data_IF_059477672436
#
_entry.id   IF_059477672436
#
_cell.length_a   1.000
_cell.length_b   1.000
_cell.length_c   1.000
_cell.angle_alpha   90.00
_cell.angle_beta   90.00
_cell.angle_gamma   90.00
#
_symmetry.space_group_name_H-M   'P 1'
#
loop_
_entity.id
_entity.type
_entity.pdbx_description
1 polymer ?
#
# COMPACT_ATOMS: atom_id res chain seq x y z
N UNK A 1 -15.32 15.39 2.52
CA UNK A 1 -15.22 16.66 2.03
C UNK A 1 -13.79 16.35 1.64
N UNK A 2 -13.43 17.92 0.57
CA UNK A 2 -12.25 17.70 0.07
C UNK A 2 -11.63 18.78 1.13
N UNK A 3 -10.65 18.88 1.87
CA UNK A 3 -9.63 19.77 2.92
C UNK A 3 -8.77 20.11 2.84
N UNK A 4 -8.06 21.19 3.06
CA UNK A 4 -6.85 22.13 2.72
C UNK A 4 -7.28 22.31 1.46
N UNK A 5 -5.84 22.76 0.91
CA UNK A 5 -5.26 23.26 -0.67
C UNK A 5 -6.56 22.72 -1.71
N UNK A 6 -7.40 21.73 -1.37
CA UNK A 6 -8.68 21.34 -2.37
C UNK A 6 -9.51 21.42 -1.96
N UNK A 7 -9.64 22.51 -0.70
CA UNK A 7 -10.98 23.12 -0.49
C UNK A 7 -11.61 23.97 -1.91
N UNK A 8 -10.18 24.39 -2.65
CA UNK A 8 -10.59 25.10 -3.87
C UNK A 8 -10.64 24.59 -5.60
N UNK A 9 -10.78 23.16 -5.16
CA UNK A 9 -11.09 22.81 -6.44
C UNK A 9 -9.75 21.32 -6.47
N UNK A 10 -9.34 21.59 -7.87
CA UNK A 10 -8.44 20.48 -8.77
C UNK A 10 -7.15 21.46 -8.49
N UNK A 11 -7.00 22.06 -7.20
CA UNK A 11 -5.54 22.90 -7.05
C UNK A 11 -4.26 22.09 -7.71
N UNK A 12 -3.64 22.12 -8.72
CA UNK A 12 -2.25 21.83 -9.19
C UNK A 12 -1.21 22.09 -8.53
N UNK A 13 -0.18 20.82 -8.40
CA UNK A 13 1.27 20.86 -7.67
C UNK A 13 2.34 20.82 -8.64
N UNK A 14 3.36 21.38 -8.22
CA UNK A 14 4.93 21.38 -9.15
C UNK A 14 5.58 21.30 -7.62
N UNK A 15 6.14 20.20 -7.36
CA UNK A 15 7.08 19.93 -6.25
C UNK A 15 7.87 18.92 -6.43
N UNK A 16 9.06 19.51 -6.33
CA UNK A 16 10.47 19.06 -5.51
C UNK A 16 10.80 17.91 -5.20
N UNK A 17 11.25 16.75 -5.27
CA UNK A 17 12.00 15.48 -5.08
C UNK A 17 13.31 15.17 -5.05
N UNK A 18 13.81 13.88 -3.88
CA UNK A 18 14.55 13.07 -4.72
C UNK A 18 14.45 12.52 -5.63
N UNK A 19 15.36 11.82 -6.68
CA UNK A 19 15.59 11.37 -7.66
C UNK A 19 14.09 10.18 -7.64
N UNK A 20 14.95 9.35 -6.52
CA UNK A 20 14.22 7.92 -6.45
C UNK A 20 12.86 8.63 -6.28
N UNK A 21 12.36 9.17 -5.54
CA UNK A 21 11.04 9.57 -4.74
C UNK A 21 10.42 9.91 -6.16
N UNK A 22 10.80 10.76 -6.80
CA UNK A 22 10.08 11.43 -8.08
C UNK A 22 9.88 10.20 -8.91
N UNK A 23 10.62 9.33 -9.14
CA UNK A 23 10.51 7.77 -9.88
C UNK A 23 9.59 7.07 -9.47
N UNK A 24 9.40 6.92 -8.11
CA UNK A 24 8.44 5.93 -7.79
C UNK A 24 7.06 6.26 -7.75
N UNK A 25 6.88 7.80 -7.22
CA UNK A 25 6.13 8.90 -7.49
C UNK A 25 5.13 8.25 -9.21
N UNK A 26 5.40 8.32 -9.99
CA UNK A 26 5.53 8.03 -11.74
C UNK A 26 5.53 6.95 -12.28
N UNK A 27 5.99 5.81 -11.22
CA UNK A 27 6.15 4.70 -11.68
C UNK A 27 5.06 3.97 -12.38
N UNK A 28 5.17 3.26 -13.66
CA UNK A 28 3.99 2.84 -14.04
C UNK A 28 3.96 1.25 -13.55
N UNK A 29 2.77 0.47 -13.55
CA UNK A 29 2.72 -1.15 -13.45
C UNK A 29 3.65 -1.41 -14.29
N UNK A 30 4.46 -2.95 -13.64
CA UNK A 30 5.57 -4.07 -14.14
C UNK A 30 6.87 -2.64 -13.47
N UNK A 31 6.57 -1.64 -13.61
CA UNK A 31 8.40 -0.70 -13.08
C UNK A 31 8.77 -1.49 -11.66
N UNK A 32 10.22 -1.53 -11.93
CA UNK A 32 10.99 -1.84 -10.54
C UNK A 32 10.63 -1.04 -9.72
N UNK A 33 10.48 0.35 -9.89
CA UNK A 33 10.21 1.31 -9.48
C UNK A 33 8.66 1.98 -8.57
N UNK A 34 7.96 0.69 -8.98
CA UNK A 34 6.18 0.58 -8.50
C UNK A 34 6.27 0.94 -7.01
N UNK A 35 5.64 1.07 -6.22
CA UNK A 35 6.06 0.94 -5.15
C UNK A 35 4.01 1.45 -4.12
N UNK A 36 4.22 1.50 -3.48
CA UNK A 36 2.57 2.62 -2.54
C UNK A 36 2.93 3.66 -2.84
N UNK A 37 4.03 4.53 -2.83
CA UNK A 37 3.56 6.14 -3.71
C UNK A 37 3.24 5.96 -4.61
N UNK A 38 3.86 5.21 -5.73
CA UNK A 38 2.95 5.29 -7.01
C UNK A 38 0.97 4.94 -7.17
N UNK A 39 1.16 3.60 -6.34
CA UNK A 39 -0.83 3.72 -6.34
C UNK A 39 -1.38 4.93 -5.77
N UNK A 40 -0.79 5.27 -4.50
CA UNK A 40 -1.18 6.51 -3.60
C UNK A 40 -1.69 7.96 -4.47
N UNK A 41 -0.02 8.33 -5.08
CA UNK A 41 -0.35 9.49 -5.80
C UNK A 41 -1.22 9.00 -7.17
N UNK A 42 -1.44 8.14 -8.03
CA UNK A 42 -1.96 7.84 -8.93
C UNK A 42 -3.48 8.01 -9.44
N UNK A 43 -3.66 6.84 -7.97
CA UNK A 43 -5.25 7.09 -7.89
C UNK A 43 -6.20 8.28 -8.01
N UNK A 44 -5.40 9.48 -7.06
CA UNK A 44 -5.79 10.53 -6.79
C UNK A 44 -5.71 11.53 -7.98
N UNK A 45 -4.48 11.31 -8.54
CA UNK A 45 -3.62 12.71 -9.54
C UNK A 45 -3.33 12.02 -10.51
N UNK A 46 -3.06 12.82 -11.34
CA UNK A 46 -2.47 12.29 -13.13
C UNK A 46 -0.85 12.89 -12.37
N UNK A 47 0.22 12.25 -12.40
CA UNK A 47 1.10 12.01 -11.96
C UNK A 47 2.25 12.03 -13.00
N UNK A 48 3.25 13.17 -13.55
CA UNK A 48 4.05 13.37 -13.94
C UNK A 48 5.53 13.86 -13.60
N UNK A 49 6.56 13.03 -13.61
CA UNK A 49 7.78 13.43 -13.87
C UNK A 49 8.34 14.50 -14.85
N UNK A 50 8.37 15.21 -14.66
CA UNK A 50 8.79 16.41 -15.55
C UNK A 50 10.05 16.88 -16.31
N UNK A 51 10.69 17.02 -15.21
CA UNK A 51 12.31 16.79 -15.52
C UNK A 51 13.23 16.44 -14.35
N UNK A 52 14.63 16.11 -14.24
CA UNK A 52 15.37 16.27 -12.94
C UNK A 52 16.78 16.99 -13.26
N UNK A 53 17.16 17.76 -12.13
CA UNK A 53 18.16 18.65 -11.80
C UNK A 53 19.06 18.24 -11.31
N UNK A 54 20.06 18.61 -11.96
CA UNK A 54 21.45 17.90 -11.27
C UNK A 54 21.64 18.62 -10.21
N UNK A 55 22.56 17.55 -8.88
CA UNK A 55 22.48 18.05 -7.28
C UNK A 55 23.33 19.37 -7.44
N UNK A 56 24.42 19.29 -8.50
CA UNK A 56 25.31 20.72 -8.66
C UNK A 56 24.49 21.52 -8.47
N UNK A 57 23.20 21.96 -8.76
CA UNK A 57 22.91 23.25 -9.33
C UNK A 57 21.75 23.95 -7.82
N UNK A 58 22.58 23.05 -7.04
CA UNK A 58 21.51 23.56 -5.77
C UNK A 58 23.00 23.76 -4.45
N UNK A 59 22.57 24.85 -3.40
CA UNK A 59 23.75 24.92 -2.73
C UNK A 59 23.03 24.75 -0.88
N UNK A 60 23.13 24.36 0.16
CA UNK A 60 24.52 23.48 -0.25
C UNK A 60 24.72 22.41 -1.06
N UNK A 61 25.19 21.57 -1.89
CA UNK A 61 24.73 20.66 -3.06
C UNK A 61 24.35 19.28 -1.90
N UNK A 62 23.22 18.27 -2.64
CA UNK A 62 23.06 17.07 -1.80
C UNK A 62 23.96 16.55 -2.38
N UNK A 63 23.92 15.10 -2.05
CA UNK A 63 24.41 13.68 -2.31
C UNK A 63 23.13 13.49 -3.80
N UNK A 64 22.07 13.23 -3.93
CA UNK A 64 21.25 12.90 -4.93
C UNK A 64 20.53 14.09 -5.63
N UNK A 65 20.12 14.00 -6.96
CA UNK A 65 19.70 14.50 -7.82
C UNK A 65 18.15 14.82 -7.20
N UNK A 66 17.61 15.77 -8.26
CA UNK A 66 16.22 16.46 -7.70
C UNK A 66 15.14 16.55 -8.67
N UNK A 67 13.98 15.45 -8.44
CA UNK A 67 13.19 14.95 -9.63
C UNK A 67 11.78 16.47 -9.32
N UNK A 68 11.78 16.85 -10.37
CA UNK A 68 10.61 17.95 -10.46
C UNK A 68 9.00 17.10 -10.67
N UNK A 69 8.10 16.95 -10.16
CA UNK A 69 7.01 16.21 -10.56
C UNK A 69 5.91 17.27 -10.52
N UNK A 70 5.40 17.40 -11.21
CA UNK A 70 3.69 17.71 -11.32
C UNK A 70 2.37 16.77 -11.04
N UNK A 71 1.67 17.30 -10.32
CA UNK A 71 0.46 16.26 -10.22
C UNK A 71 -0.83 17.54 -10.29
N UNK A 72 -1.51 16.82 -10.91
CA UNK A 72 -3.09 17.35 -11.47
C UNK A 72 -3.93 16.89 -10.71
N UNK A 73 -4.82 16.71 -9.92
CA UNK A 73 -6.00 16.42 -8.87
C UNK A 73 -7.26 15.37 -10.32
N UNK A 74 -7.21 14.40 -10.06
CA UNK A 74 -8.58 13.44 -10.99
C UNK A 74 -9.94 14.74 -10.53
N UNK A 75 -10.63 14.30 -11.68
CA UNK A 75 -12.04 14.98 -11.75
C UNK A 75 -12.63 13.78 -10.77
N UNK A 76 -12.53 12.82 -10.64
CA UNK A 76 -12.85 11.16 -10.03
C UNK A 76 -11.77 10.42 -9.54
N UNK A 77 -12.01 10.72 -8.66
CA UNK A 77 -10.57 9.21 -7.90
C UNK A 77 -10.60 7.75 -8.37
N UNK A 78 -9.68 7.29 -9.08
CA UNK A 78 -9.62 6.05 -9.53
C UNK A 78 -10.06 4.84 -8.42
N UNK A 79 -10.16 4.88 -7.47
CA UNK A 79 -10.63 4.58 -6.26
C UNK A 79 -11.56 4.93 -5.19
N UNK A 80 -12.74 4.78 -5.11
CA UNK A 80 -13.64 5.37 -4.31
C UNK A 80 -14.16 4.75 -2.96
N UNK A 81 -12.85 4.86 -2.55
CA UNK A 81 -12.88 4.41 -0.99
C UNK A 81 -11.95 5.19 -0.26
N UNK A 82 -12.71 5.26 1.48
CA UNK A 82 -11.68 5.55 2.54
C UNK A 82 -10.34 5.87 2.39
N UNK A 83 -9.56 6.80 2.55
CA UNK A 83 -8.04 6.70 2.33
C UNK A 83 -7.05 5.91 3.25
N UNK A 84 -7.97 5.68 4.44
CA UNK A 84 -7.10 4.87 4.87
C UNK A 84 -7.51 3.24 4.73
N UNK A 85 -8.79 2.94 4.11
CA UNK A 85 -8.47 1.52 3.44
C UNK A 85 -7.68 1.82 2.06
N UNK A 86 -8.13 2.46 1.32
CA UNK A 86 -6.77 2.23 0.12
C UNK A 86 -5.68 2.72 1.02
N UNK A 87 -5.03 3.27 2.08
CA UNK A 87 -3.59 2.76 2.61
C UNK A 87 -3.20 1.42 3.18
N UNK A 88 -4.15 1.32 3.80
CA UNK A 88 -3.98 -0.31 4.38
C UNK A 88 -4.07 -1.37 3.11
N UNK A 89 -4.89 -1.50 2.15
CA UNK A 89 -4.44 -2.56 1.18
C UNK A 89 -2.98 -2.45 0.88
N UNK A 90 -3.09 -1.41 0.28
CA UNK A 90 -1.58 -0.83 -0.65
C UNK A 90 -0.19 -1.45 0.74
N UNK A 91 -0.29 -0.61 1.08
CA UNK A 91 0.35 -0.97 2.45
C UNK A 91 1.03 -2.28 2.24
N UNK A 92 -0.14 -3.30 2.90
CA UNK A 92 -0.34 -4.66 2.96
C UNK A 92 0.34 -5.58 1.40
N UNK A 93 0.18 -5.40 0.19
CA UNK A 93 0.54 -5.79 -0.54
C UNK A 93 1.81 -5.33 -1.20
N UNK A 94 2.28 -3.91 -0.73
CA UNK A 94 3.45 -3.74 -0.89
C UNK A 94 4.77 -4.31 0.11
N UNK A 95 4.18 -4.88 1.46
CA UNK A 95 5.23 -5.22 2.37
C UNK A 95 6.26 -6.57 2.02
N UNK A 96 5.93 -6.77 1.39
CA UNK A 96 6.56 -8.48 0.35
C UNK A 96 6.89 -8.41 -1.19
N UNK A 97 8.12 -7.48 -1.60
CA UNK A 97 7.89 -6.87 -2.80
C UNK A 97 8.60 -7.90 -3.73
N UNK A 98 9.22 -8.77 -2.97
CA UNK A 98 9.56 -10.57 -4.04
C UNK A 98 8.53 -11.42 -4.07
N UNK A 99 7.50 -11.29 -3.22
CA UNK A 99 6.41 -12.85 -3.29
C UNK A 99 5.31 -12.13 -4.06
N UNK A 100 4.50 -13.24 -4.32
CA UNK A 100 2.80 -12.61 -4.91
C UNK A 100 2.29 -11.89 -3.83
N UNK A 101 1.13 -10.90 -4.63
CA UNK A 101 0.40 -10.16 -3.71
C UNK A 101 -0.52 -11.06 -2.68
N UNK A 102 -0.74 -12.62 -2.97
CA UNK A 102 -1.71 -13.26 -2.13
C UNK A 102 -0.89 -13.24 -0.82
N UNK A 103 0.55 -13.30 -0.79
CA UNK A 103 1.05 -13.35 0.69
C UNK A 103 1.06 -11.96 1.57
N UNK A 104 1.00 -10.96 0.49
CA UNK A 104 0.84 -9.63 1.35
C UNK A 104 -0.56 -9.30 1.68
N UNK A 105 -1.34 -9.45 0.94
CA UNK A 105 -3.09 -9.54 1.13
C UNK A 105 -3.67 -10.47 2.13
N UNK A 106 -3.22 -11.48 2.28
CA UNK A 106 -3.13 -12.14 3.62
C UNK A 106 -2.79 -11.82 5.00
N UNK A 107 -2.26 -10.67 5.10
CA UNK A 107 -1.53 -9.92 5.89
C UNK A 107 -2.98 -8.88 6.56
N UNK A 108 -3.90 -8.66 6.05
CA UNK A 108 -5.32 -8.08 6.35
C UNK A 108 -6.54 -9.32 7.09
N UNK A 109 -5.95 -10.55 6.97
CA UNK A 109 -7.19 -11.25 7.76
C UNK A 109 -6.11 -12.24 8.90
N UNK A 110 -6.92 -12.49 10.13
CA UNK A 110 -6.25 -12.91 11.14
C UNK A 110 -5.80 -14.51 10.70
N UNK A 111 -4.74 -15.06 11.28
CA UNK A 111 -4.45 -16.44 10.71
C UNK A 111 -5.29 -17.77 10.79
N UNK A 112 -6.22 -17.63 11.24
CA UNK A 112 -7.35 -18.87 11.43
C UNK A 112 -7.78 -18.74 9.98
N UNK A 113 -8.19 -17.46 9.47
CA UNK A 113 -9.24 -17.68 8.53
C UNK A 113 -8.82 -16.92 7.12
N UNK A 114 -7.05 -17.32 7.24
CA UNK A 114 -6.13 -16.16 6.29
C UNK A 114 -6.18 -16.79 4.84
N UNK A 115 -6.17 -18.39 4.70
CA UNK A 115 -6.12 -19.01 3.52
C UNK A 115 -7.54 -18.36 2.56
N UNK A 116 -8.68 -18.66 3.65
CA UNK A 116 -9.93 -18.66 3.04
C UNK A 116 -10.31 -16.91 2.26
N UNK A 117 -10.16 -16.53 3.32
CA UNK A 117 -10.63 -14.93 2.94
C UNK A 117 -9.93 -14.30 1.93
N UNK A 118 -8.34 -14.81 2.33
CA UNK A 118 -7.26 -14.14 0.65
C UNK A 118 -7.63 -14.35 -0.70
N UNK A 119 -7.84 -15.88 -0.25
CA UNK A 119 -8.78 -16.59 -1.85
C UNK A 119 -9.68 -15.87 -2.00
N UNK A 120 -10.86 -15.76 -1.15
CA UNK A 120 -12.30 -15.02 -1.66
C UNK A 120 -11.95 -13.38 -1.98
N UNK A 121 -11.04 -12.78 -1.21
CA UNK A 121 -10.90 -11.68 -1.84
C UNK A 121 -10.38 -11.47 -3.14
N UNK A 122 -9.58 -12.38 -3.82
CA UNK A 122 -8.79 -12.20 -4.92
C UNK A 122 -9.87 -12.69 -6.09
N UNK A 123 -10.23 -13.71 -5.63
CA UNK A 123 -11.45 -14.37 -6.26
C UNK A 123 -12.49 -13.43 -6.84
N UNK A 124 -13.51 -12.75 -5.91
CA UNK A 124 -13.94 -11.80 -6.31
C UNK A 124 -13.61 -10.49 -6.76
N UNK A 125 -12.32 -9.95 -6.41
CA UNK A 125 -11.96 -8.71 -7.07
C UNK A 125 -11.48 -9.24 -8.61
N UNK A 126 -11.39 -10.38 -9.10
CA UNK A 126 -10.85 -10.85 -10.39
C UNK A 126 -9.55 -10.81 -10.65
N UNK A 127 -8.23 -10.93 -9.34
CA UNK A 127 -6.88 -10.50 -9.28
C UNK A 127 -6.36 -12.42 -9.32
N UNK A 128 -5.27 -11.91 -10.25
CA UNK A 128 -4.67 -13.87 -10.18
C UNK A 128 -3.45 -13.42 -9.06
N UNK A 129 -3.60 -14.22 -8.07
CA UNK A 129 -2.73 -14.41 -6.61
C UNK A 129 -1.66 -14.44 -6.81
N UNK A 130 -0.85 -14.88 -8.63
CA UNK A 130 0.70 -14.96 -9.00
C UNK A 130 1.15 -13.81 -8.99
N UNK A 131 0.29 -13.18 -9.49
CA UNK A 131 0.95 -11.59 -9.92
C UNK A 131 1.93 -11.01 -7.93
N UNK A 132 2.85 -10.33 -8.72
CA UNK A 132 4.03 -9.40 -8.04
C UNK A 132 3.57 -7.97 -7.74
N UNK A 133 3.19 -7.87 -6.28
CA UNK A 133 2.74 -6.29 -6.26
C UNK A 133 3.29 -5.40 -7.11
N UNK A 134 4.35 -5.04 -8.04
CA UNK A 134 4.76 -3.98 -9.09
C UNK A 134 3.91 -4.07 -10.07
N UNK A 135 3.25 -5.36 -10.41
CA UNK A 135 2.58 -5.81 -11.55
C UNK A 135 0.91 -5.73 -11.40
N UNK A 136 0.71 -5.01 -10.26
CA UNK A 136 -0.70 -4.78 -10.01
C UNK A 136 -1.29 -3.35 -10.43
N UNK A 137 -2.25 -3.04 -11.24
CA UNK A 137 -2.68 -1.91 -11.61
C UNK A 137 -3.41 -0.92 -10.54
N UNK A 138 -3.87 -0.20 -11.23
CA UNK A 138 -4.40 1.08 -9.92
C UNK A 138 -6.00 0.10 -10.25
N UNK A 139 -6.71 -0.01 -10.92
CA UNK A 139 -7.64 -0.78 -11.56
C UNK A 139 -7.76 -2.19 -10.66
N UNK A 140 -6.77 -2.97 -10.60
CA UNK A 140 -6.94 -4.32 -9.74
C UNK A 140 -6.91 -3.89 -7.78
N UNK A 141 -5.89 -2.64 -7.53
CA UNK A 141 -5.94 -1.87 -6.24
C UNK A 141 -7.88 -1.65 -6.03
N UNK A 142 -8.70 -1.35 -7.13
CA UNK A 142 -9.88 -0.52 -7.06
C UNK A 142 -10.56 -1.96 -6.91
N UNK A 143 -11.03 -2.44 -7.48
CA UNK A 143 -11.52 -4.04 -7.23
C UNK A 143 -10.75 -4.39 -5.79
N UNK A 144 -10.27 -4.72 -5.88
CA UNK A 144 -9.26 -5.33 -4.06
C UNK A 144 -10.07 -4.24 -2.85
N UNK A 145 -10.22 -3.11 -2.95
CA UNK A 145 -10.37 -2.10 -2.18
C UNK A 145 -11.68 -2.18 -1.88
N UNK A 146 -12.39 -2.27 -3.02
CA UNK A 146 -13.90 -2.74 -3.20
C UNK A 146 -14.58 -3.85 -2.54
N UNK A 147 -13.99 -4.85 -2.76
CA UNK A 147 -14.12 -6.32 -1.80
C UNK A 147 -14.00 -6.01 -0.63
N UNK A 148 -12.66 -5.51 0.00
CA UNK A 148 -12.12 -5.34 0.98
C UNK A 148 -13.23 -4.73 1.93
N UNK A 149 -13.81 -3.96 1.46
CA UNK A 149 -14.88 -2.64 1.50
C UNK A 149 -15.93 -3.93 2.57
N UNK A 150 -16.42 -4.24 1.47
CA UNK A 150 -17.57 -5.29 1.87
C UNK A 150 -17.41 -6.07 2.82
N UNK A 151 -16.23 -7.14 2.84
CA UNK A 151 -16.03 -7.72 3.94
C UNK A 151 -15.61 -7.25 5.24
N UNK A 152 -15.16 -5.68 5.70
CA UNK A 152 -15.29 -5.01 6.27
C UNK A 152 -16.31 -4.86 7.10
N UNK A 153 -17.36 -4.48 6.10
CA UNK A 153 -19.13 -4.13 6.55
C UNK A 153 -20.25 -5.20 6.92
N UNK A 154 -18.78 -6.37 6.61
CA UNK A 154 -19.46 -7.86 7.16
C UNK A 154 -18.80 -8.13 8.53
N UNK A 155 -17.44 -8.13 8.90
CA UNK A 155 -17.12 -7.74 9.65
C UNK A 155 -16.27 -6.86 10.28
N UNK A 156 -16.58 -6.13 11.56
CA UNK A 156 -16.17 -4.72 11.49
C UNK A 156 -14.72 -4.96 12.31
N UNK A 157 -14.50 -5.68 12.99
CA UNK A 157 -13.23 -5.65 13.74
C UNK A 157 -12.25 -5.78 12.39
N UNK A 158 -12.38 -6.42 11.09
CA UNK A 158 -10.85 -6.52 10.40
C UNK A 158 -10.55 -5.45 9.93
N UNK A 159 -11.21 -4.43 9.79
CA UNK A 159 -10.37 -3.09 9.40
C UNK A 159 -9.44 -2.72 10.61
N UNK A 160 -10.03 -2.98 12.37
CA UNK A 160 -8.96 -2.66 13.12
C UNK A 160 -8.14 -3.71 13.32
N UNK A 161 -7.79 -4.94 12.85
CA UNK A 161 -6.50 -6.11 12.90
C UNK A 161 -5.84 -5.75 12.58
N UNK A 162 -4.64 -5.82 13.11
CA UNK A 162 -3.24 -5.69 12.66
C UNK A 162 -2.54 -6.98 13.16
N UNK A 163 -1.83 -8.07 11.80
CA UNK A 163 -1.29 -8.87 12.26
C UNK A 163 0.09 -9.14 13.41
N UNK A 164 0.93 -8.02 12.86
CA UNK A 164 2.20 -7.54 14.35
C UNK A 164 1.45 -8.08 15.77
N UNK A 165 0.41 -7.34 16.02
CA UNK A 165 -0.18 -7.92 17.52
C UNK A 165 -0.49 -9.47 16.95
N UNK A 166 -1.35 -9.93 16.56
CA UNK A 166 -1.52 -11.35 16.76
C UNK A 166 -0.13 -12.12 16.62
N UNK A 167 1.28 -12.00 15.88
CA UNK A 167 2.27 -12.26 15.50
C UNK A 167 3.12 -12.03 16.81
N UNK A 168 2.95 -10.88 17.60
CA UNK A 168 3.78 -10.72 19.18
C UNK A 168 2.77 -11.77 20.27
N UNK A 169 1.40 -11.99 20.36
CA UNK A 169 0.55 -12.55 21.02
C UNK A 169 1.07 -14.27 20.82
N UNK A 170 1.38 -14.43 19.21
CA UNK A 170 1.40 -15.85 19.64
C UNK A 170 3.33 -16.25 20.05
N UNK A 171 3.77 -15.42 19.74
CA UNK A 171 5.49 -15.10 20.24
C UNK A 171 5.44 -15.74 22.15
N UNK A 172 4.51 -14.70 22.59
CA UNK A 172 4.39 -14.43 24.00
C UNK A 172 4.11 -16.27 24.37
N UNK A 173 2.71 -16.37 23.96
CA UNK A 173 2.42 -17.77 24.53
C UNK A 173 3.08 -18.98 24.40
N UNK A 174 3.95 -19.23 23.13
CA UNK A 174 4.77 -19.94 22.82
C UNK A 174 5.98 -19.72 24.18
N UNK A 175 6.72 -19.09 24.33
CA UNK A 175 7.42 -18.37 25.33
C UNK A 175 7.08 -19.50 26.60
N UNK A 176 6.24 -19.07 27.21
CA UNK A 176 5.33 -19.20 28.29
C UNK A 176 5.14 -21.13 28.19
N UNK A 177 4.53 -21.26 27.02
CA UNK A 177 4.61 -22.92 27.07
C UNK A 177 6.20 -23.41 27.36
N UNK A 178 6.87 -23.23 26.49
CA UNK A 178 8.07 -23.78 26.57
C UNK A 178 8.59 -23.17 28.35
N UNK A 179 8.77 -22.31 28.80
CA UNK A 179 8.72 -22.18 30.61
C UNK A 179 7.86 -23.18 31.54
N UNK A 180 6.61 -23.51 30.99
CA UNK A 180 6.13 -24.21 31.77
C UNK A 180 6.68 -26.04 31.40
N UNK A 181 7.33 -26.31 29.96
CA UNK A 181 7.46 -27.48 29.83
C UNK A 181 8.94 -27.68 30.73
N UNK A 182 9.83 -26.69 30.64
CA UNK A 182 11.28 -26.64 31.17
C UNK A 182 11.14 -26.83 32.29
N UNK A 183 9.89 -25.97 33.37
CA UNK A 183 9.67 -26.11 35.04
C UNK A 183 9.03 -27.64 35.45
N UNK A 184 8.39 -28.35 34.61
CA UNK A 184 7.89 -29.65 34.93
C UNK A 184 9.09 -30.59 34.52
N UNK A 185 9.82 -30.72 34.05
CA UNK A 185 11.06 -31.37 33.66
C UNK A 185 11.82 -31.51 34.92
N UNK A 186 11.57 -30.46 35.56
CA UNK A 186 12.75 -29.99 37.24
C UNK A 186 12.18 -31.19 38.45
#
# INVERSE_FOLDING_TARGET
MREGPFAYGRTQMTLTFQKEVAERLAANTGSKQRSRLSVMAQYLCHVQHVFTIPGRAFVPKPEVEVGVVHFTPLTQPKIEQPFKLVEKVVQHVFQFRRKYCHRGLGMLFPEAQRLERTGRLLQLADVDPTLRPCQLSVSHFRSLCDVYRRMCDEDPHLFAYNFREELKKNKRAGQEREADRESRSL
#
